data_IF_683658812797
#
_entry.id   IF_683658812797
#
_cell.length_a   1.000
_cell.length_b   1.000
_cell.length_c   1.000
_cell.angle_alpha   90.00
_cell.angle_beta   90.00
_cell.angle_gamma   90.00
#
_symmetry.space_group_name_H-M   'P 1'
#
loop_
_entity.id
_entity.type
_entity.pdbx_description
1 polymer ?
#
# COMPACT_ATOMS: atom_id res chain seq x y z
N UNK A 1 28.08 -32.28 17.45
CA UNK A 1 27.61 -31.11 17.11
C UNK A 1 28.70 -29.84 16.18
N UNK A 2 28.15 -29.73 15.16
CA UNK A 2 28.38 -28.35 14.56
C UNK A 2 27.80 -28.11 13.12
N UNK A 3 26.84 -26.71 13.82
CA UNK A 3 26.03 -25.69 13.25
C UNK A 3 26.78 -25.28 12.18
N UNK A 4 26.20 -25.41 10.86
CA UNK A 4 26.73 -24.68 9.88
C UNK A 4 25.49 -23.78 9.39
N UNK A 5 25.09 -23.10 10.11
CA UNK A 5 24.55 -22.11 9.46
C UNK A 5 24.42 -21.68 8.25
N UNK A 6 23.81 -21.71 7.07
CA UNK A 6 23.95 -20.75 6.16
C UNK A 6 23.17 -19.63 6.54
N UNK A 7 24.03 -18.69 6.22
CA UNK A 7 23.22 -17.56 6.23
C UNK A 7 22.81 -17.46 4.68
N UNK A 8 21.77 -17.13 4.86
CA UNK A 8 20.94 -16.36 3.36
C UNK A 8 21.23 -14.86 3.42
N UNK A 9 21.70 -14.64 2.62
CA UNK A 9 22.02 -13.36 1.82
C UNK A 9 20.73 -13.17 1.52
N UNK A 10 19.96 -12.04 2.37
CA UNK A 10 18.99 -11.62 1.65
C UNK A 10 19.33 -10.70 1.49
N UNK A 11 19.60 -10.20 0.02
CA UNK A 11 20.32 -8.95 -0.86
C UNK A 11 19.01 -8.05 -0.06
N UNK A 12 19.43 -6.89 0.36
CA UNK A 12 19.13 -5.60 0.96
C UNK A 12 18.70 -4.67 -0.33
N UNK A 13 17.49 -4.98 -0.76
CA UNK A 13 16.97 -3.77 -1.90
C UNK A 13 16.32 -2.84 -0.51
N UNK A 14 17.57 -2.40 -0.34
CA UNK A 14 17.49 -0.78 0.40
C UNK A 14 17.32 0.31 -1.13
N UNK A 15 15.54 0.44 -1.52
CA UNK A 15 15.42 1.27 -2.26
C UNK A 15 15.36 2.33 -1.49
N UNK A 16 16.85 2.93 -2.20
CA UNK A 16 17.27 4.41 -2.00
C UNK A 16 15.90 5.35 -2.12
N UNK A 17 15.01 5.43 -1.26
CA UNK A 17 13.75 6.13 -1.63
C UNK A 17 14.14 8.06 -1.75
N UNK A 18 15.56 8.06 -2.18
CA UNK A 18 15.97 9.81 -2.33
C UNK A 18 16.34 10.32 -3.32
N UNK A 19 15.68 9.40 -4.48
CA UNK A 19 15.70 10.53 -5.98
C UNK A 19 14.70 10.19 -6.58
N UNK A 20 14.08 10.95 -6.59
CA UNK A 20 13.16 11.63 -8.26
C UNK A 20 12.67 10.42 -8.90
N UNK A 21 12.53 9.03 -8.59
CA UNK A 21 12.14 8.02 -9.59
C UNK A 21 10.72 7.83 -9.89
N UNK A 22 10.02 8.26 -10.58
CA UNK A 22 8.81 7.43 -11.08
C UNK A 22 9.20 5.45 -10.92
N UNK A 23 8.46 5.39 -10.17
CA UNK A 23 8.50 3.34 -10.08
C UNK A 23 6.92 3.17 -10.13
N UNK A 24 6.60 2.09 -10.74
CA UNK A 24 5.56 1.56 -10.89
C UNK A 24 5.13 0.04 -10.40
N UNK A 25 4.08 -0.23 -9.61
CA UNK A 25 4.01 -1.68 -9.24
C UNK A 25 2.43 -1.89 -10.03
N UNK A 26 2.96 -3.43 -9.93
CA UNK A 26 1.42 -4.21 -9.94
C UNK A 26 1.05 -5.05 -9.87
N UNK A 27 0.18 -5.21 -9.13
CA UNK A 27 -0.39 -5.90 -8.22
C UNK A 27 -1.43 -6.50 -8.91
N UNK A 28 -1.41 -8.14 -8.67
CA UNK A 28 -2.70 -9.16 -9.39
C UNK A 28 -3.57 -9.65 -7.84
N UNK A 29 -3.37 -9.23 -6.73
CA UNK A 29 -3.34 -9.89 -5.64
C UNK A 29 -4.24 -8.46 -4.52
N UNK A 30 -5.17 -8.25 -4.70
CA UNK A 30 -6.24 -6.92 -4.31
C UNK A 30 -6.85 -7.69 -3.35
N UNK A 31 -7.24 -7.22 -2.26
CA UNK A 31 -8.33 -7.60 -0.89
C UNK A 31 -8.54 -6.00 -0.74
N UNK A 32 -9.83 -5.96 -0.34
CA UNK A 32 -10.46 -5.05 0.31
C UNK A 32 -10.84 -5.60 2.02
N UNK A 33 -10.68 -4.72 2.81
CA UNK A 33 -11.13 -5.18 4.04
C UNK A 33 -11.60 -3.79 4.94
N UNK A 34 -12.62 -4.46 5.79
CA UNK A 34 -13.54 -3.26 6.47
C UNK A 34 -13.24 -3.14 8.45
N UNK A 35 -12.88 -2.24 9.06
CA UNK A 35 -12.98 -2.10 10.20
C UNK A 35 -14.01 -3.04 10.81
N UNK A 36 -14.37 -4.23 11.25
CA UNK A 36 -15.01 -4.37 12.13
C UNK A 36 -14.68 -4.36 13.70
N UNK A 37 -16.02 -3.55 14.45
CA UNK A 37 -15.82 -3.47 16.10
C UNK A 37 -16.20 -4.71 16.69
N UNK A 38 -16.48 -5.59 16.08
CA UNK A 38 -16.68 -6.82 16.99
C UNK A 38 -15.88 -7.81 16.91
N UNK A 39 -14.70 -7.70 16.44
CA UNK A 39 -13.21 -8.05 16.41
C UNK A 39 -11.96 -7.37 16.60
N UNK A 40 -12.35 -6.10 17.23
CA UNK A 40 -11.32 -4.91 16.93
C UNK A 40 -10.42 -5.07 15.87
N UNK A 41 -10.85 -5.22 14.14
CA UNK A 41 -9.53 -5.43 13.84
C UNK A 41 -10.12 -5.51 11.93
N UNK A 42 -9.65 -5.37 11.10
CA UNK A 42 -9.94 -5.04 9.65
C UNK A 42 -10.42 -6.88 8.89
N UNK A 43 -11.65 -7.00 8.49
CA UNK A 43 -12.18 -7.89 8.13
C UNK A 43 -12.23 -8.06 6.40
N UNK A 44 -11.57 -9.07 6.22
CA UNK A 44 -11.43 -9.17 4.28
C UNK A 44 -13.64 -8.97 4.30
N UNK A 45 -13.52 -8.33 2.92
CA UNK A 45 -14.90 -8.41 2.35
C UNK A 45 -15.17 -9.48 1.20
N UNK A 46 -14.02 -9.96 0.98
CA UNK A 46 -14.07 -11.05 -0.15
C UNK A 46 -14.40 -10.45 -1.42
N UNK A 47 -14.12 -8.81 -1.62
CA UNK A 47 -14.05 -8.66 -3.09
C UNK A 47 -12.93 -8.76 -3.35
N UNK A 48 -12.82 -8.82 -4.53
CA UNK A 48 -11.06 -9.15 -5.51
C UNK A 48 -11.48 -7.43 -6.61
N UNK A 49 -10.36 -6.64 -6.99
CA UNK A 49 -10.72 -6.13 -8.21
C UNK A 49 -9.55 -7.22 -9.08
N UNK A 50 -9.66 -6.01 -10.42
CA UNK A 50 -8.44 -6.74 -11.30
C UNK A 50 -7.67 -6.23 -11.45
N UNK A 51 -6.29 -6.51 -11.41
CA UNK A 51 -4.94 -5.93 -11.49
C UNK A 51 -4.59 -4.51 -11.52
N UNK A 52 -4.18 -3.84 -10.46
CA UNK A 52 -4.06 -2.53 -9.96
C UNK A 52 -2.72 -2.26 -10.45
N UNK A 53 -2.29 -1.48 -11.36
CA UNK A 53 -0.81 -0.53 -11.67
C UNK A 53 -1.32 0.34 -10.67
N UNK A 54 -0.36 0.57 -10.02
CA UNK A 54 0.39 1.36 -9.22
C UNK A 54 1.35 2.58 -9.58
N UNK A 55 1.55 3.73 -10.24
CA UNK A 55 2.06 4.42 -10.48
C UNK A 55 2.84 5.60 -8.99
N UNK A 56 4.00 5.82 -8.94
CA UNK A 56 4.29 6.83 -8.32
C UNK A 56 5.76 7.88 -7.99
N UNK A 57 4.49 8.96 -7.94
CA UNK A 57 5.48 9.72 -8.18
C UNK A 57 5.97 10.83 -6.86
N UNK A 58 6.49 11.57 -7.03
CA UNK A 58 7.13 12.67 -6.19
C UNK A 58 6.15 13.31 -5.47
N UNK A 59 4.82 13.67 -6.21
CA UNK A 59 3.78 14.33 -5.44
C UNK A 59 2.42 13.76 -5.97
N UNK A 60 2.53 12.54 -6.09
CA UNK A 60 0.77 11.91 -6.08
C UNK A 60 1.34 10.35 -6.65
N UNK A 61 0.03 9.64 -6.16
CA UNK A 61 0.06 8.12 -6.85
C UNK A 61 -0.79 8.04 -7.25
N UNK A 62 -0.76 7.42 -8.69
CA UNK A 62 -2.32 6.84 -9.96
C UNK A 62 -2.46 5.66 -9.86
N UNK A 63 -3.52 5.28 -9.19
CA UNK A 63 -3.92 3.73 -9.69
C UNK A 63 -5.37 3.56 -10.96
N UNK A 64 -4.65 2.46 -11.46
CA UNK A 64 -5.02 2.59 -12.68
C UNK A 64 -5.69 0.96 -12.18
N UNK A 65 -6.83 0.37 -12.57
CA UNK A 65 -7.47 -0.94 -12.31
C UNK A 65 -8.97 -1.11 -12.80
N UNK A 66 -9.04 -1.86 -13.27
CA UNK A 66 -10.58 -2.54 -12.96
C UNK A 66 -11.73 -2.01 -11.96
N UNK A 67 -12.78 -1.92 -12.06
CA UNK A 67 -14.12 -2.00 -11.07
C UNK A 67 -14.40 -3.58 -11.28
N UNK A 68 -15.44 -4.04 -10.51
CA UNK A 68 -16.28 -5.12 -9.83
C UNK A 68 -17.00 -5.76 -11.10
N UNK A 69 -17.01 -4.36 -12.27
CA UNK A 69 -18.15 -4.84 -13.30
C UNK A 69 -17.08 -4.65 -14.68
N UNK A 70 -15.59 -4.10 -14.37
CA UNK A 70 -14.73 -4.47 -15.32
C UNK A 70 -14.38 -2.91 -16.35
N UNK A 71 -15.10 -2.34 -15.73
CA UNK A 71 -15.31 -0.96 -16.07
C UNK A 71 -13.82 -0.08 -15.58
N UNK A 72 -12.50 -0.27 -16.64
CA UNK A 72 -11.65 0.45 -16.20
C UNK A 72 -11.52 2.14 -15.16
N UNK A 73 -10.72 2.19 -14.26
CA UNK A 73 -10.67 3.67 -13.50
C UNK A 73 -9.51 3.45 -13.10
N UNK A 74 -9.16 4.66 -13.44
CA UNK A 74 -8.14 5.64 -12.79
C UNK A 74 -8.28 7.11 -11.63
N UNK A 75 -7.72 6.65 -10.89
CA UNK A 75 -7.86 7.39 -9.79
C UNK A 75 -6.26 8.62 -9.47
N UNK A 76 -6.05 9.15 -8.84
CA UNK A 76 -5.57 10.29 -8.79
C UNK A 76 -5.39 10.30 -6.77
N UNK A 77 -4.22 10.07 -5.94
CA UNK A 77 -3.91 10.69 -4.63
C UNK A 77 -2.89 11.48 -4.71
N UNK A 78 -3.46 12.77 -4.57
CA UNK A 78 -2.54 13.67 -4.70
C UNK A 78 -1.64 13.56 -2.88
N UNK A 79 -0.64 13.70 -2.71
CA UNK A 79 0.06 13.12 -1.01
C UNK A 79 1.43 13.96 -0.62
N UNK A 80 1.23 14.06 0.40
CA UNK A 80 2.74 14.45 0.91
C UNK A 80 3.06 13.59 2.56
N UNK A 81 4.42 13.47 2.26
CA UNK A 81 5.15 12.29 2.99
C UNK A 81 4.78 12.81 4.40
N UNK A 82 4.40 11.29 5.27
CA UNK A 82 4.79 11.92 6.77
C UNK A 82 5.74 11.20 7.30
N UNK A 83 6.20 11.83 7.74
CA UNK A 83 8.07 11.53 8.30
C UNK A 83 7.93 10.96 9.55
N UNK A 84 7.68 11.69 10.50
CA UNK A 84 7.01 11.00 11.93
C UNK A 84 6.59 9.86 12.16
N UNK A 85 5.52 9.51 11.15
CA UNK A 85 5.12 8.27 11.06
C UNK A 85 6.01 6.85 9.99
N UNK A 86 6.88 7.45 9.16
CA UNK A 86 8.12 7.16 8.32
C UNK A 86 9.45 6.36 9.16
N UNK A 87 9.31 4.85 8.62
CA UNK A 87 10.73 4.44 9.04
C UNK A 87 11.33 3.76 7.65
N UNK A 88 12.06 2.85 8.36
CA UNK A 88 13.17 1.98 7.01
C UNK A 88 12.49 1.07 6.47
N UNK A 89 11.15 0.35 7.35
CA UNK A 89 11.02 -0.51 7.46
C UNK A 89 9.10 -0.26 6.22
N UNK A 90 8.80 0.86 6.51
CA UNK A 90 7.32 1.64 6.10
C UNK A 90 7.41 3.14 5.73
N UNK A 91 7.19 4.00 4.68
CA UNK A 91 6.85 5.19 3.97
C UNK A 91 5.23 5.23 4.58
N UNK A 92 5.51 6.27 4.55
CA UNK A 92 3.73 6.55 4.91
C UNK A 92 3.49 8.33 4.50
N UNK A 93 2.13 8.28 3.96
CA UNK A 93 2.04 9.27 2.89
C UNK A 93 0.18 9.33 3.50
N UNK A 94 -0.35 10.47 3.16
CA UNK A 94 -0.99 11.41 3.63
C UNK A 94 -1.72 12.27 2.22
N UNK A 95 -2.97 12.00 2.26
CA UNK A 95 -3.64 12.86 1.06
C UNK A 95 -3.93 14.21 1.78
N UNK A 96 -4.24 15.33 0.43
CA UNK A 96 -4.74 16.38 0.94
C UNK A 96 -5.94 16.32 2.26
N UNK A 97 -5.56 17.13 3.19
CA UNK A 97 -6.87 16.84 3.98
C UNK A 97 -6.74 15.45 5.34
N UNK A 98 -5.98 14.85 4.70
CA UNK A 98 -5.57 13.75 5.79
C UNK A 98 -7.13 12.62 5.56
N UNK A 99 -7.33 12.95 4.40
CA UNK A 99 -8.79 11.68 3.66
C UNK A 99 -7.85 10.55 3.53
N UNK A 100 -7.20 9.96 3.10
CA UNK A 100 -6.53 9.00 2.51
C UNK A 100 -5.34 8.55 2.77
N UNK A 101 -4.68 7.68 3.89
CA UNK A 101 -3.19 6.93 3.95
C UNK A 101 -2.96 5.80 3.13
N UNK A 102 -1.73 6.23 2.61
CA UNK A 102 -1.14 4.98 1.53
C UNK A 102 0.08 5.21 2.66
N UNK A 103 0.43 3.24 2.91
CA UNK A 103 1.91 2.86 3.59
C UNK A 103 2.26 2.02 2.38
N UNK A 104 3.64 2.29 2.39
CA UNK A 104 4.58 0.78 1.37
C UNK A 104 4.81 0.39 2.53
N UNK A 105 5.01 -0.96 2.89
CA UNK A 105 5.49 -1.75 3.60
C UNK A 105 6.26 -2.65 2.91
N UNK A 106 7.68 -2.13 2.80
CA UNK A 106 9.09 -2.65 2.37
C UNK A 106 9.60 -3.99 2.65
N UNK A 107 9.13 -4.34 4.10
CA UNK A 107 9.52 -5.53 4.25
C UNK A 107 8.56 -6.71 3.84
N UNK A 108 7.16 -6.79 3.44
CA UNK A 108 6.41 -7.64 2.95
C UNK A 108 5.91 -7.13 2.03
N UNK A 109 6.27 -6.68 0.75
CA UNK A 109 6.40 -6.27 -0.50
C UNK A 109 4.88 -5.82 -0.48
N UNK A 110 4.61 -4.83 0.22
CA UNK A 110 2.66 -4.53 0.21
C UNK A 110 2.47 -3.03 0.45
N UNK A 111 1.25 -2.91 -0.05
CA UNK A 111 1.02 -1.33 -0.19
C UNK A 111 -0.74 -1.92 0.28
N UNK A 112 -0.26 -0.49 1.21
CA UNK A 112 -1.87 -0.70 1.95
C UNK A 112 -2.74 0.76 1.74
N UNK A 113 -3.55 1.23 1.39
CA UNK A 113 -4.48 2.04 1.10
C UNK A 113 -5.69 2.31 1.74
N UNK A 114 -5.35 2.89 2.93
CA UNK A 114 -6.86 3.34 3.83
C UNK A 114 -7.57 4.43 3.52
N UNK A 115 -8.77 4.49 3.20
CA UNK A 115 -9.78 5.08 2.89
C UNK A 115 -10.81 4.99 4.12
N UNK A 116 -11.77 6.27 4.25
CA UNK A 116 -12.62 6.99 4.71
C UNK A 116 -12.13 6.82 6.49
N UNK A 117 -11.46 8.11 6.70
CA UNK A 117 -11.55 8.43 8.33
C UNK A 117 -12.95 8.48 9.04
N UNK A 118 -12.96 7.85 10.25
CA UNK A 118 -14.03 7.35 10.86
C UNK A 118 -13.75 8.84 12.56
N UNK A 119 -14.23 9.58 12.71
CA UNK A 119 -13.88 10.51 13.64
C UNK A 119 -14.33 10.37 14.80
N UNK A 120 -14.95 9.44 15.11
CA UNK A 120 -15.87 9.09 16.32
C UNK A 120 -15.40 7.98 16.94
N UNK A 121 -14.61 6.78 15.60
CA UNK A 121 -13.52 6.02 16.37
C UNK A 121 -12.14 6.52 16.28
N UNK A 122 -11.72 7.89 15.76
CA UNK A 122 -10.60 8.14 15.62
C UNK A 122 -9.90 7.22 14.82
N UNK A 123 -10.00 6.42 13.60
CA UNK A 123 -9.09 5.84 12.63
C UNK A 123 -10.27 5.64 10.85
N UNK A 124 -9.24 5.07 10.39
CA UNK A 124 -9.61 4.70 8.87
C UNK A 124 -10.43 3.47 8.44
N UNK A 125 -11.77 3.31 8.08
CA UNK A 125 -12.50 2.34 8.46
C UNK A 125 -12.53 1.26 7.05
N UNK A 126 -11.89 1.89 5.95
CA UNK A 126 -12.07 0.84 5.09
C UNK A 126 -10.56 0.73 4.89
N UNK A 127 -9.82 -0.60 3.58
CA UNK A 127 -8.59 -0.84 3.90
C UNK A 127 -8.15 -1.59 2.32
N UNK A 128 -7.95 -0.90 1.50
CA UNK A 128 -7.55 -1.94 0.06
C UNK A 128 -5.84 -2.50 0.03
N UNK A 129 -5.74 -3.26 -0.05
CA UNK A 129 -4.61 -4.23 0.44
C UNK A 129 -4.03 -4.48 -0.76
N UNK A 130 -3.04 -4.36 -1.31
CA UNK A 130 -1.92 -4.51 -2.88
C UNK A 130 -0.84 -5.78 -2.51
N UNK A 131 -0.84 -6.91 -2.56
CA UNK A 131 0.12 -7.79 -1.84
C UNK A 131 1.10 -8.57 -3.04
N UNK A 132 1.99 -9.37 -3.16
CA UNK A 132 2.76 -9.71 -4.28
C UNK A 132 3.20 -8.40 -5.51
N UNK A 133 3.54 -7.32 -5.01
CA UNK A 133 3.48 -6.45 -5.85
C UNK A 133 4.80 -6.79 -6.33
N UNK A 134 4.58 -6.24 -8.07
CA UNK A 134 6.10 -6.69 -9.03
C UNK A 134 6.26 -5.32 -9.87
N UNK A 135 7.72 -4.63 -9.64
CA UNK A 135 7.68 -3.41 -9.74
C UNK A 135 8.45 -3.68 -11.68
N UNK A 136 7.36 -2.59 -12.26
CA UNK A 136 7.71 -2.51 -13.94
C UNK A 136 8.35 -0.97 -14.18
N UNK A 137 9.11 -1.09 -14.77
CA UNK A 137 10.21 -0.63 -16.07
C UNK A 137 9.09 0.54 -16.98
#
# INVERSE_FOLDING_TARGET
MNKIFTLIFISFFIINYNQSQNFSFESKFIEYAIFDQSIDDYASTGKEWQVIRVDIWDDYVQLTGSDEDGNQENKILWWEMNEEESSDDYVVYYTEKNIEKIVFNTLEDEIYIFYEYNEKLNLFIELMILSKITQIE
#
